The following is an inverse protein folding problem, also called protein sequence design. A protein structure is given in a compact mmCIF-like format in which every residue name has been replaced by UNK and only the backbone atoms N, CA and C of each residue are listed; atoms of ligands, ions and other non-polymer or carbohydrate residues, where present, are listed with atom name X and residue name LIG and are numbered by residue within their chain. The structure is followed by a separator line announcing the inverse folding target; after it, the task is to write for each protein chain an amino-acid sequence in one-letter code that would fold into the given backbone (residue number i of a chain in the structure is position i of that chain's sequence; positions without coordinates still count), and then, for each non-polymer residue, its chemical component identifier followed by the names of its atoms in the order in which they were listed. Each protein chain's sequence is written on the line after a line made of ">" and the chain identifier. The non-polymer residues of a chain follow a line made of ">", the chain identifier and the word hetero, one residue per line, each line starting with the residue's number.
data_IF_566802950768
#
_entry.id   IF_566802950768
#
_cell.length_a   1.000
_cell.length_b   1.000
_cell.length_c   1.000
_cell.angle_alpha   90.00
_cell.angle_beta   90.00
_cell.angle_gamma   90.00
#
_symmetry.space_group_name_H-M   'P 1'
#
loop_
_entity.id
_entity.type
_entity.pdbx_description
1 polymer ?
#
# COMPACT_ATOMS: atom_id res chain seq x y z
N UNK A 1 -8.58 -4.64 4.58
CA UNK A 1 -8.48 -6.44 4.87
C UNK A 1 -8.41 -6.72 6.30
N UNK A 2 -8.42 -8.27 5.98
CA UNK A 2 -9.46 -9.10 7.26
C UNK A 2 -7.87 -9.23 7.85
N UNK A 3 -7.19 -8.47 8.69
CA UNK A 3 -5.85 -8.54 9.85
C UNK A 3 -6.22 -9.92 10.69
N UNK A 4 -7.10 -9.91 11.03
CA UNK A 4 -6.97 -11.40 12.19
C UNK A 4 -7.41 -13.01 11.14
N UNK A 5 -6.96 -12.88 9.64
CA UNK A 5 -6.89 -13.55 8.60
C UNK A 5 -5.28 -13.66 8.31
N UNK A 6 -5.20 -12.86 8.34
CA UNK A 6 -3.90 -12.11 7.37
C UNK A 6 -2.50 -12.53 9.01
N UNK A 7 -2.81 -12.20 10.20
CA UNK A 7 -1.95 -12.62 10.98
C UNK A 7 -3.00 -12.86 12.51
N UNK A 8 -3.43 -14.44 11.68
CA UNK A 8 -4.34 -14.67 12.76
C UNK A 8 -3.17 -15.22 14.03
N UNK A 9 -3.88 -14.29 15.55
CA UNK A 9 -3.87 -14.69 16.95
C UNK A 9 -4.13 -16.88 17.31
N UNK A 10 -3.84 -17.26 16.38
CA UNK A 10 -4.12 -18.98 16.15
C UNK A 10 -4.47 -19.63 17.85
N UNK A 11 -3.92 -19.01 18.80
CA UNK A 11 -3.84 -19.85 20.02
C UNK A 11 -5.64 -18.95 20.52
N UNK A 12 -6.10 -17.94 20.07
CA UNK A 12 -7.09 -17.79 20.49
C UNK A 12 -8.79 -18.68 20.23
N UNK A 13 -9.58 -19.31 21.23
CA UNK A 13 -9.93 -20.15 21.54
C UNK A 13 -11.82 -19.59 20.72
N UNK A 14 -11.73 -18.59 21.03
CA UNK A 14 -12.91 -17.50 21.26
C UNK A 14 -12.87 -16.95 19.33
N UNK A 15 -12.10 -16.60 18.76
CA UNK A 15 -11.54 -16.65 17.42
C UNK A 15 -11.87 -17.92 16.60
N UNK A 16 -11.29 -19.17 17.33
CA UNK A 16 -11.82 -20.11 16.66
C UNK A 16 -13.55 -20.20 16.81
N UNK A 17 -14.13 -20.27 17.90
CA UNK A 17 -15.51 -20.47 17.77
C UNK A 17 -15.98 -19.26 17.45
N UNK A 18 -15.42 -18.02 16.84
CA UNK A 18 -16.31 -17.21 16.34
C UNK A 18 -16.03 -17.34 14.33
N UNK A 19 -15.57 -17.89 14.10
CA UNK A 19 -14.70 -18.56 12.00
C UNK A 19 -14.95 -19.70 12.48
N UNK A 20 -16.29 -21.04 12.46
CA UNK A 20 -16.10 -21.93 12.18
C UNK A 20 -15.38 -23.00 10.86
N UNK A 21 -15.83 -21.49 10.24
CA UNK A 21 -15.51 -22.27 8.26
C UNK A 21 -14.26 -21.00 7.86
N UNK A 22 -13.71 -20.30 9.20
CA UNK A 22 -12.42 -19.10 8.34
C UNK A 22 -11.19 -19.52 9.39
N UNK A 23 -11.37 -19.92 10.73
CA UNK A 23 -10.10 -19.95 11.30
C UNK A 23 -9.61 -21.19 10.53
N UNK A 24 -8.17 -20.80 10.68
CA UNK A 24 -6.92 -21.94 10.20
C UNK A 24 -5.61 -21.86 11.64
N UNK A 25 -5.23 -23.28 11.86
CA UNK A 25 -4.39 -23.46 12.68
C UNK A 25 -2.94 -23.53 12.60
N UNK A 26 -2.31 -23.38 13.02
CA UNK A 26 -0.62 -23.18 12.92
C UNK A 26 -0.25 -25.03 13.39
N UNK A 27 -1.18 -25.66 13.08
CA UNK A 27 -0.56 -27.45 13.81
C UNK A 27 0.00 -28.42 12.64
N UNK A 28 1.06 -28.95 12.61
CA UNK A 28 1.45 -29.30 11.97
C UNK A 28 1.00 -29.93 10.98
N UNK A 29 -0.59 -31.14 11.41
CA UNK A 29 -1.05 -32.14 10.39
C UNK A 29 -2.06 -31.31 9.91
N UNK A 30 -2.20 -30.13 9.95
CA UNK A 30 -2.97 -29.44 8.60
C UNK A 30 -2.44 -29.68 7.36
N UNK A 31 -3.37 -29.20 6.29
CA UNK A 31 -2.64 -29.53 5.04
C UNK A 31 -1.72 -28.41 4.12
N UNK A 32 -2.42 -27.01 4.83
CA UNK A 32 -1.73 -25.47 4.76
C UNK A 32 -1.72 -24.73 6.34
N UNK A 33 -1.02 -24.95 6.94
CA UNK A 33 -0.88 -24.51 8.19
C UNK A 33 -0.43 -23.08 7.96
N UNK A 34 -1.15 -22.56 9.46
CA UNK A 34 -0.39 -20.89 9.45
C UNK A 34 0.76 -20.86 9.63
N UNK A 35 1.73 -20.11 9.46
CA UNK A 35 2.90 -20.07 9.37
C UNK A 35 3.28 -19.26 10.70
N UNK A 36 3.59 -20.02 12.25
CA UNK A 36 3.68 -19.61 13.41
C UNK A 36 5.43 -18.50 13.11
N UNK A 37 4.72 -17.18 13.70
CA UNK A 37 5.62 -15.97 13.57
C UNK A 37 6.55 -15.97 15.33
N UNK A 38 5.86 -16.48 16.52
CA UNK A 38 6.22 -16.06 17.44
C UNK A 38 5.41 -17.00 19.07
N UNK A 39 4.56 -18.40 18.65
CA UNK A 39 3.79 -19.23 19.49
C UNK A 39 2.61 -18.86 19.56
N UNK A 40 2.09 -17.52 19.00
CA UNK A 40 0.81 -16.63 19.43
C UNK A 40 -0.12 -16.55 17.94
N UNK A 41 0.82 -15.76 17.61
CA UNK A 41 0.20 -15.19 15.72
C UNK A 41 0.69 -16.16 14.73
N UNK A 42 0.02 -16.38 13.56
CA UNK A 42 0.27 -17.06 12.70
C UNK A 42 0.36 -16.34 11.73
N UNK A 43 1.29 -16.50 10.08
CA UNK A 43 0.85 -15.85 9.29
C UNK A 43 -0.07 -16.15 8.16
N UNK A 44 -0.65 -15.93 7.33
CA UNK A 44 -1.27 -17.06 6.51
C UNK A 44 -0.56 -17.61 5.36
N UNK A 45 -0.64 -18.80 5.04
CA UNK A 45 0.76 -19.09 4.09
C UNK A 45 0.70 -19.35 2.96
N UNK A 46 -0.42 -18.22 2.29
CA UNK A 46 -0.25 -17.63 1.10
C UNK A 46 0.84 -16.53 1.26
N UNK A 47 1.35 -16.10 2.14
CA UNK A 47 2.30 -14.80 2.53
C UNK A 47 3.48 -15.46 2.75
N UNK A 48 4.13 -16.74 2.46
CA UNK A 48 5.23 -17.56 2.87
C UNK A 48 6.40 -16.62 2.50
N UNK A 49 6.26 -15.76 1.34
CA UNK A 49 7.66 -15.53 1.21
C UNK A 49 7.85 -13.89 2.68
N UNK A 50 7.07 -13.35 2.83
CA UNK A 50 7.62 -12.66 4.44
C UNK A 50 7.86 -13.74 5.42
N UNK A 51 7.88 -14.87 5.41
CA UNK A 51 8.75 -15.90 6.55
C UNK A 51 9.97 -14.96 6.65
N UNK A 52 10.47 -15.60 5.78
CA UNK A 52 12.38 -14.94 5.39
C UNK A 52 12.81 -13.18 6.02
N UNK A 53 11.68 -12.27 5.62
CA UNK A 53 11.55 -11.19 5.65
C UNK A 53 11.28 -10.60 7.45
N UNK A 54 10.44 -11.48 7.87
CA UNK A 54 10.44 -11.37 9.54
C UNK A 54 11.48 -12.28 10.20
N UNK A 55 11.65 -13.13 9.97
CA UNK A 55 12.88 -14.09 10.43
C UNK A 55 14.49 -13.36 10.75
N UNK A 56 14.40 -12.14 9.32
CA UNK A 56 15.79 -11.30 9.73
C UNK A 56 15.27 -10.05 9.95
N UNK A 57 14.19 -9.95 10.84
CA UNK A 57 14.04 -8.50 11.57
C UNK A 57 14.40 -7.09 10.50
N UNK A 58 13.12 -7.72 8.85
CA UNK A 58 13.24 -6.30 8.29
C UNK A 58 11.69 -6.03 7.91
N UNK A 59 10.72 -7.53 8.87
CA UNK A 59 8.92 -7.03 8.77
C UNK A 59 8.49 -7.19 10.04
N UNK A 60 8.01 -5.89 9.94
CA UNK A 60 7.40 -5.76 11.23
C UNK A 60 6.15 -6.04 11.06
N UNK A 61 5.30 -6.38 12.05
CA UNK A 61 3.46 -6.66 11.90
C UNK A 61 2.74 -5.51 12.93
N UNK A 62 1.99 -4.43 12.79
CA UNK A 62 1.27 -3.93 13.45
C UNK A 62 -0.22 -4.24 13.67
N UNK A 63 -0.45 -4.80 14.40
CA UNK A 63 -1.98 -5.70 14.66
C UNK A 63 -2.97 -4.81 15.89
N UNK A 64 -4.32 -4.57 15.41
CA UNK A 64 -5.10 -3.78 16.49
C UNK A 64 -5.26 -2.60 16.04
N UNK A 65 -4.64 -2.25 14.27
CA UNK A 65 -4.86 -0.88 14.14
C UNK A 65 -5.60 -0.63 13.71
N UNK A 66 -6.04 0.83 12.89
CA UNK A 66 -7.00 1.63 12.38
C UNK A 66 -7.28 2.81 12.23
N UNK A 67 -8.31 3.41 11.47
CA UNK A 67 -9.04 4.58 11.97
C UNK A 67 -9.87 4.78 13.55
N UNK A 68 -9.78 5.86 14.33
CA UNK A 68 -10.33 5.77 15.57
C UNK A 68 -11.82 6.50 15.27
N UNK A 69 -12.35 6.75 13.95
CA UNK A 69 -13.37 6.97 13.78
C UNK A 69 -14.53 6.11 13.32
N UNK A 70 -15.68 5.74 13.83
CA UNK A 70 -16.70 4.34 13.91
C UNK A 70 -17.21 4.56 12.50
N UNK A 71 -16.85 5.19 11.10
CA UNK A 71 -17.81 4.89 10.35
C UNK A 71 -17.49 3.73 9.85
N UNK A 72 -18.41 3.08 8.80
CA UNK A 72 -18.09 1.78 7.95
C UNK A 72 -18.53 2.15 6.86
N UNK A 73 -18.23 3.81 6.24
CA UNK A 73 -18.43 4.11 4.96
C UNK A 73 -16.44 4.21 4.22
N UNK A 74 -16.69 3.49 3.19
CA UNK A 74 -15.30 3.61 2.84
C UNK A 74 -14.67 4.71 2.17
N UNK A 75 -15.77 5.45 1.69
CA UNK A 75 -15.38 7.00 1.52
C UNK A 75 -14.81 7.49 2.80
N UNK A 76 -15.22 8.09 3.84
CA UNK A 76 -15.09 8.50 4.97
C UNK A 76 -13.71 7.71 5.64
N UNK A 77 -13.31 6.31 5.83
CA UNK A 77 -12.74 5.84 6.30
C UNK A 77 -11.18 6.37 5.61
N UNK A 78 -11.36 6.32 4.20
CA UNK A 78 -10.34 6.29 3.54
C UNK A 78 -9.91 7.86 3.43
N UNK A 79 -10.60 8.63 3.38
CA UNK A 79 -10.51 10.16 3.38
C UNK A 79 -9.41 10.63 5.15
N UNK A 80 -10.80 9.89 6.12
CA UNK A 80 -9.88 10.54 7.13
C UNK A 80 -8.63 9.53 7.56
N UNK A 81 -7.91 8.51 7.17
CA UNK A 81 -6.84 7.83 6.49
C UNK A 81 -6.17 8.31 5.88
N UNK A 82 -6.59 9.06 4.92
CA UNK A 82 -5.62 9.79 4.13
C UNK A 82 -5.31 11.40 4.44
N UNK A 83 -6.21 12.17 5.01
CA UNK A 83 -5.88 13.29 5.12
C UNK A 83 -5.53 13.46 6.67
N UNK A 84 -5.43 12.41 7.43
CA UNK A 84 -4.52 11.62 8.92
C UNK A 84 -4.94 12.98 9.68
N UNK A 85 -6.12 13.65 9.71
CA UNK A 85 -6.98 14.42 10.85
C UNK A 85 -8.42 13.72 11.15
N UNK A 86 -8.44 12.68 12.16
CA UNK A 86 -9.81 11.81 12.23
C UNK A 86 -10.82 13.19 12.68
N UNK A 87 -12.04 12.44 12.64
CA UNK A 87 -12.98 13.54 12.82
C UNK A 87 -13.11 14.85 12.31
N UNK A 88 -11.92 15.30 11.42
CA UNK A 88 -12.25 16.30 10.86
C UNK A 88 -12.24 16.31 9.41
N UNK A 89 -13.48 16.73 8.91
CA UNK A 89 -13.45 17.36 7.22
C UNK A 89 -12.89 18.09 6.72
N UNK A 90 -12.86 18.71 7.20
CA UNK A 90 -12.01 20.26 7.31
C UNK A 90 -10.75 20.42 6.21
N UNK A 91 -10.16 19.44 7.06
CA UNK A 91 -8.55 19.41 6.18
C UNK A 91 -8.76 19.27 5.10
N UNK A 92 -7.76 20.40 4.58
CA UNK A 92 -7.94 20.44 2.72
C UNK A 92 -6.58 19.61 2.62
N UNK A 93 -5.75 19.23 2.77
CA UNK A 93 -4.53 18.44 2.85
C UNK A 93 -4.40 16.96 3.24
N UNK A 94 -3.30 16.20 2.24
CA UNK A 94 -3.17 15.17 2.59
C UNK A 94 -2.09 14.90 3.76
N UNK A 95 -2.26 13.81 4.31
CA UNK A 95 -0.71 13.79 5.60
C UNK A 95 0.23 13.37 4.88
N UNK A 96 0.52 12.80 3.62
CA UNK A 96 1.65 12.18 2.89
C UNK A 96 2.26 13.75 2.07
N UNK A 97 1.40 14.37 1.49
CA UNK A 97 1.51 15.87 1.26
C UNK A 97 2.62 16.55 2.42
N UNK A 98 2.23 17.09 3.14
CA UNK A 98 2.58 17.75 4.68
C UNK A 98 3.67 16.90 4.85
N UNK A 99 3.86 15.69 5.00
CA UNK A 99 5.03 14.97 5.42
C UNK A 99 6.10 15.13 3.86
N UNK A 100 6.27 15.40 2.86
CA UNK A 100 6.99 15.87 1.59
C UNK A 100 7.60 17.17 2.19
N UNK A 101 6.62 18.03 3.02
CA UNK A 101 7.10 19.39 2.80
C UNK A 101 7.57 19.38 4.09
N UNK A 102 8.53 18.81 5.17
CA UNK A 102 9.02 18.87 6.41
C UNK A 102 10.32 18.05 6.14
N UNK A 103 10.22 16.60 4.67
CA UNK A 103 11.53 16.23 4.05
C UNK A 103 12.34 17.45 3.48
N UNK A 104 14.11 17.13 4.20
CA UNK A 104 14.63 18.64 3.47
C UNK A 104 15.04 18.36 2.34
N UNK A 105 14.36 19.30 1.41
CA UNK A 105 14.33 19.34 0.11
C UNK A 105 15.76 19.91 -0.81
N UNK A 106 16.39 18.63 -0.97
CA UNK A 106 17.62 18.71 -1.96
C UNK A 106 17.13 18.51 -3.32
N UNK A 107 17.07 19.79 -3.82
CA UNK A 107 16.32 20.11 -5.33
C UNK A 107 15.00 19.94 -5.29
N UNK A 108 14.31 20.50 -5.78
CA UNK A 108 13.02 20.62 -5.97
C UNK A 108 12.79 19.60 -7.50
N UNK A 109 12.16 18.56 -7.48
CA UNK A 109 11.52 17.77 -8.55
C UNK A 109 10.25 17.24 -8.91
N UNK A 110 9.26 17.23 -9.87
CA UNK A 110 8.55 16.96 -10.03
C UNK A 110 7.99 15.42 -9.16
N UNK A 111 9.34 14.35 -8.99
CA UNK A 111 9.36 13.04 -8.39
C UNK A 111 9.02 13.18 -6.83
N UNK A 112 9.07 14.25 -5.93
CA UNK A 112 9.34 14.43 -4.71
C UNK A 112 8.48 12.95 -4.25
N UNK A 113 6.92 13.61 -4.55
CA UNK A 113 5.93 12.37 -4.50
C UNK A 113 5.41 11.93 -5.52
N UNK A 114 5.02 10.74 -5.80
CA UNK A 114 4.65 10.11 -6.62
C UNK A 114 3.73 8.98 -6.25
N UNK A 115 2.27 9.11 -7.41
CA UNK A 115 1.60 8.37 -6.84
C UNK A 115 1.03 7.26 -8.54
N UNK A 116 1.56 5.87 -8.49
CA UNK A 116 1.26 5.04 -9.61
C UNK A 116 -0.65 4.79 -9.72
N UNK A 117 -1.41 5.69 -9.59
CA UNK A 117 -3.01 5.49 -9.71
C UNK A 117 -3.25 6.76 -11.18
N UNK A 118 -4.42 6.73 -10.84
CA UNK A 118 -5.17 7.05 -12.20
C UNK A 118 -5.13 8.99 -12.26
N UNK A 119 -5.10 9.21 -10.62
CA UNK A 119 -5.60 10.19 -10.10
C UNK A 119 -5.11 10.63 -8.80
N UNK A 120 -4.33 11.56 -7.88
CA UNK A 120 -3.77 11.98 -7.10
C UNK A 120 -4.60 11.33 -6.07
N UNK A 121 -4.09 10.85 -5.22
CA UNK A 121 -4.40 10.26 -3.88
C UNK A 121 -5.13 11.50 -2.88
N UNK A 122 -6.19 11.24 -2.01
CA UNK A 122 -6.21 12.40 -0.84
C UNK A 122 -5.17 12.64 0.21
N UNK A 123 -4.02 11.53 0.29
CA UNK A 123 -2.92 11.57 1.14
C UNK A 123 -1.72 12.47 0.35
N UNK A 124 -2.10 12.52 -1.25
CA UNK A 124 -1.09 13.66 -1.70
C UNK A 124 -1.24 14.92 -1.80
N UNK A 125 -3.00 15.83 -1.52
CA UNK A 125 -3.14 16.94 -1.90
C UNK A 125 -2.93 17.70 -0.90
N UNK A 126 -2.78 18.80 -1.90
CA UNK A 126 -1.43 20.11 -0.72
C UNK A 126 -0.84 20.71 -1.48
N UNK A 127 -0.04 21.52 -1.54
CA UNK A 127 0.88 22.75 -1.57
C UNK A 127 2.11 22.36 -2.33
N UNK A 128 2.95 21.09 -1.81
CA UNK A 128 3.85 20.40 -2.54
C UNK A 128 3.93 19.41 -3.24
N UNK A 129 5.11 19.32 -4.25
CA UNK A 129 5.27 18.91 -5.56
C UNK A 129 4.49 17.24 -5.70
N UNK A 130 3.52 16.85 -6.14
CA UNK A 130 2.98 15.47 -5.98
C UNK A 130 2.66 14.60 -8.01
N UNK A 131 2.74 13.48 -8.13
CA UNK A 131 2.46 13.59 -9.84
C UNK A 131 1.72 12.33 -9.29
N UNK A 132 0.67 12.23 -10.46
CA UNK A 132 0.04 10.66 -10.46
C UNK A 132 0.25 10.56 -11.65
N UNK A 133 0.99 8.89 -11.85
CA UNK A 133 1.51 8.29 -13.48
C UNK A 133 0.61 7.04 -13.01
N UNK A 134 -0.28 6.68 -14.10
CA UNK A 134 -1.13 5.28 -14.23
C UNK A 134 0.03 4.12 -14.28
N UNK A 135 0.85 4.74 -15.54
CA UNK A 135 1.76 3.98 -15.70
C UNK A 135 3.22 4.87 -16.97
N UNK A 136 4.17 4.80 -15.84
CA UNK A 136 5.21 5.08 -16.82
C UNK A 136 5.36 4.48 -18.34
N UNK A 137 5.33 3.45 -18.86
CA UNK A 137 5.61 3.41 -20.10
C UNK A 137 4.37 4.01 -21.29
N UNK A 138 3.42 4.37 -20.22
CA UNK A 138 2.42 4.98 -20.74
C UNK A 138 2.73 6.83 -20.91
N UNK A 139 3.16 7.44 -19.75
CA UNK A 139 3.62 8.59 -19.46
C UNK A 139 4.90 9.08 -20.51
N UNK A 140 5.69 7.45 -21.43
CA UNK A 140 5.98 8.48 -22.73
C UNK A 140 4.92 8.49 -23.43
N UNK A 141 4.41 9.43 -23.36
CA UNK A 141 3.52 9.68 -24.70
C UNK A 141 4.07 8.67 -26.35
N UNK A 142 2.78 7.80 -26.32
CA UNK A 142 3.25 7.35 -27.86
C UNK A 142 3.41 8.87 -28.89
N UNK A 143 4.46 7.96 -29.42
CA UNK A 143 5.34 9.11 -30.05
C UNK A 143 5.18 8.45 -31.66
N UNK A 144 3.83 7.96 -31.70
CA UNK A 144 3.49 7.14 -33.28
C UNK A 144 2.77 8.08 -34.02
N UNK A 145 3.17 8.75 -34.59
CA UNK A 145 3.20 9.74 -35.29
C UNK A 145 4.16 11.45 -35.30
N UNK A 146 5.02 11.17 -36.36
CA UNK A 146 5.45 12.31 -36.53
C UNK A 146 6.59 13.44 -35.77
N UNK A 147 7.58 13.01 -35.50
CA UNK A 147 8.06 13.49 -33.89
C UNK A 147 8.64 15.17 -33.79
N UNK A 148 8.01 15.87 -34.85
CA UNK A 148 8.21 16.91 -35.38
C UNK A 148 6.93 17.95 -34.68
N UNK A 149 5.82 17.51 -35.45
CA UNK A 149 4.20 17.72 -34.87
C UNK A 149 4.00 17.55 -33.53
N UNK A 150 4.27 16.23 -32.55
CA UNK A 150 4.12 16.02 -31.02
C UNK A 150 5.23 16.94 -30.37
N UNK A 151 6.76 17.41 -30.99
CA UNK A 151 6.96 18.34 -29.65
C UNK A 151 6.55 20.03 -29.82
N UNK A 152 6.11 20.17 -31.32
CA UNK A 152 5.37 21.36 -31.58
C UNK A 152 4.10 21.92 -30.96
N UNK A 153 3.34 20.63 -30.47
CA UNK A 153 2.28 20.46 -29.56
C UNK A 153 2.67 20.85 -28.10
N UNK A 154 3.26 19.89 -27.82
CA UNK A 154 3.95 19.81 -26.62
C UNK A 154 4.52 21.40 -25.81
N UNK A 155 5.50 22.27 -26.95
CA UNK A 155 5.85 23.62 -26.55
C UNK A 155 4.85 24.20 -26.68
N UNK A 156 3.92 24.63 -27.94
CA UNK A 156 2.65 25.31 -28.16
C UNK A 156 1.72 25.06 -26.61
N UNK A 157 1.45 23.87 -26.12
CA UNK A 157 1.07 23.72 -25.05
C UNK A 157 1.65 24.12 -23.81
N UNK A 158 2.83 24.01 -23.35
CA UNK A 158 3.75 24.74 -22.70
C UNK A 158 3.71 26.45 -22.76
N UNK A 159 3.66 27.09 -23.84
CA UNK A 159 3.37 28.41 -24.11
C UNK A 159 1.93 28.87 -23.82
N UNK A 160 1.29 27.84 -23.89
CA UNK A 160 -0.05 28.33 -23.64
C UNK A 160 -0.53 28.55 -21.94
N UNK A 161 0.04 27.46 -21.14
CA UNK A 161 0.24 27.09 -19.80
C UNK A 161 1.08 28.54 -19.02
N UNK A 162 1.89 28.72 -19.95
CA UNK A 162 3.06 30.04 -19.42
C UNK A 162 2.31 31.37 -19.42
N UNK A 163 0.82 31.69 -20.86
CA UNK A 163 0.35 32.56 -21.07
C UNK A 163 -0.81 32.55 -20.24
N UNK A 164 -1.19 31.65 -19.64
CA UNK A 164 -2.67 31.40 -18.58
C UNK A 164 -2.29 32.20 -16.88
N UNK A 165 -3.31 32.87 -16.77
CA UNK A 165 -3.65 33.60 -15.27
C UNK A 165 -3.83 33.16 -14.20
N UNK A 166 -3.86 32.09 -14.27
CA UNK A 166 -3.72 31.61 -12.85
C UNK A 166 -2.39 30.55 -13.10
N UNK A 167 -2.11 30.93 -11.72
CA UNK A 167 -0.82 30.54 -11.00
C UNK A 167 -0.71 29.09 -11.05
N UNK A 168 -1.95 28.64 -10.44
CA UNK A 168 -2.03 27.18 -10.04
C UNK A 168 -2.01 26.27 -11.54
N UNK A 169 -2.62 26.92 -12.25
CA UNK A 169 -2.43 25.91 -13.74
C UNK A 169 -0.86 26.17 -14.15
N UNK A 170 0.02 27.42 -14.34
CA UNK A 170 0.98 27.33 -14.61
C UNK A 170 1.66 26.69 -14.10
N UNK A 171 2.29 26.42 -12.68
CA UNK A 171 2.50 25.75 -12.15
C UNK A 171 2.85 23.96 -12.16
N UNK A 172 1.65 23.34 -12.05
CA UNK A 172 1.37 21.50 -12.67
C UNK A 172 1.12 21.75 -13.33
N UNK A 173 1.21 22.75 -15.08
CA UNK A 173 1.68 22.20 -16.02
C UNK A 173 3.32 22.42 -16.02
N UNK A 174 3.87 23.05 -15.92
CA UNK A 174 5.26 23.01 -15.56
C UNK A 174 5.90 21.60 -14.70
N UNK A 175 5.72 21.40 -13.71
CA UNK A 175 5.69 20.00 -13.15
C UNK A 175 5.98 19.01 -13.88
N UNK A 176 4.36 19.15 -14.84
CA UNK A 176 4.56 17.90 -15.48
C UNK A 176 4.90 17.48 -16.79
N UNK A 177 5.84 18.71 -17.43
CA UNK A 177 6.36 18.97 -18.33
C UNK A 177 8.19 18.73 -17.97
N UNK A 178 8.34 18.86 -17.14
CA UNK A 178 9.69 18.64 -16.73
C UNK A 178 9.79 17.10 -15.99
N UNK A 179 8.82 16.38 -15.19
CA UNK A 179 8.19 15.04 -15.46
C UNK A 179 8.77 14.37 -16.38
N UNK A 180 8.12 14.98 -17.76
CA UNK A 180 8.15 14.27 -19.19
C UNK A 180 9.69 14.05 -19.84
N UNK A 181 9.76 15.19 -19.71
CA UNK A 181 11.61 15.46 -19.73
C UNK A 181 12.69 14.57 -19.22
N UNK A 182 12.84 14.53 -17.81
CA UNK A 182 13.07 13.40 -17.14
C UNK A 182 12.68 12.23 -17.63
N UNK A 183 11.80 11.84 -17.69
CA UNK A 183 11.67 10.26 -18.03
C UNK A 183 11.76 10.10 -19.17
N UNK A 184 11.28 11.08 -20.36
CA UNK A 184 12.27 10.91 -21.69
C UNK A 184 13.69 10.53 -21.96
N UNK A 185 14.06 11.39 -20.92
CA UNK A 185 15.98 10.85 -21.04
C UNK A 185 15.90 9.77 -20.42
N UNK A 186 15.63 9.12 -19.57
CA UNK A 186 15.65 7.94 -18.92
C UNK A 186 15.15 6.59 -19.97
N UNK A 187 15.87 5.53 -19.71
CA UNK A 187 15.17 4.33 -20.93
C UNK A 187 14.70 3.54 -20.44
N UNK A 188 13.05 4.15 -20.04
CA UNK A 188 11.93 3.79 -19.00
C UNK A 188 11.31 2.20 -19.64
N UNK A 189 11.45 2.41 -20.78
CA UNK A 189 10.59 1.08 -21.42
C UNK A 189 11.94 -0.22 -21.34
N UNK A 190 13.15 0.07 -20.85
CA UNK A 190 14.23 -1.10 -20.69
C UNK A 190 14.36 -1.52 -19.43
N UNK A 191 13.76 -1.20 -18.59
CA UNK A 191 13.75 -1.20 -17.03
C UNK A 191 13.36 -2.85 -16.84
N UNK A 192 15.01 -3.83 -16.40
CA UNK A 192 14.54 -4.87 -16.15
C UNK A 192 14.94 -4.61 -14.27
N UNK A 193 13.82 -5.52 -13.52
CA UNK A 193 14.24 -5.66 -12.61
C UNK A 193 15.93 -6.79 -11.83
N UNK A 194 16.16 -6.28 -11.03
CA UNK A 194 17.53 -7.16 -10.16
C UNK A 194 17.82 -7.35 -9.43
N UNK A 195 18.65 -8.63 -9.65
CA UNK A 195 18.79 -9.12 -7.87
C UNK A 195 18.13 -10.73 -8.18
N UNK A 196 17.77 -10.86 -9.24
CA UNK A 196 16.50 -12.39 -9.33
C UNK A 196 15.32 -11.56 -9.12
N UNK A 197 14.80 -10.55 -8.99
CA UNK A 197 13.45 -10.10 -8.39
C UNK A 197 12.63 -10.81 -9.67
N UNK A 198 11.37 -11.03 -9.17
CA UNK A 198 9.74 -11.70 -10.30
C UNK A 198 8.70 -11.19 -9.74
N UNK A 199 8.32 -9.83 -10.83
CA UNK A 199 7.50 -9.23 -9.43
C UNK A 199 5.95 -10.26 -10.40
N UNK A 200 4.49 -10.52 -9.60
CA UNK A 200 3.36 -11.36 -10.28
C UNK A 200 2.99 -10.08 -11.44
N UNK A 201 2.45 -10.69 -12.49
CA UNK A 201 1.33 -9.92 -13.38
C UNK A 201 0.38 -9.30 -12.45
N UNK A 202 0.06 -8.40 -11.99
CA UNK A 202 -0.81 -8.28 -11.05
C UNK A 202 -0.56 -6.43 -11.30
N UNK A 203 -1.86 -5.55 -10.99
CA UNK A 203 -1.90 -4.26 -10.78
C UNK A 203 -0.53 -3.62 -10.21
N UNK A 204 -0.46 -4.34 -8.67
CA UNK A 204 0.31 -3.97 -7.64
C UNK A 204 1.97 -4.28 -7.95
N UNK A 205 2.16 -5.34 -8.78
CA UNK A 205 2.97 -5.86 -8.75
C UNK A 205 3.88 -5.17 -10.16
N UNK A 206 3.03 -4.41 -10.73
CA UNK A 206 3.18 -3.68 -12.01
C UNK A 206 3.93 -2.20 -11.38
N UNK A 207 3.02 -1.50 -10.85
CA UNK A 207 3.14 -0.20 -9.86
C UNK A 207 4.75 -0.21 -8.57
N UNK A 208 4.43 -1.74 -8.28
CA UNK A 208 5.71 -1.37 -7.49
C UNK A 208 6.96 -1.66 -7.94
N UNK A 209 7.01 -2.59 -9.30
CA UNK A 209 7.99 -2.60 -10.22
C UNK A 209 8.50 -0.84 -11.28
N UNK A 210 7.12 -0.65 -11.32
CA UNK A 210 7.73 1.41 -11.57
C UNK A 210 8.48 1.82 -10.46
N UNK A 211 8.07 2.09 -8.99
CA UNK A 211 8.49 2.29 -8.22
C UNK A 211 10.05 1.89 -8.13
N UNK A 212 10.13 0.64 -8.15
CA UNK A 212 11.67 0.27 -7.52
C UNK A 212 12.24 1.21 -8.95
N UNK A 213 11.83 1.27 -10.21
CA UNK A 213 12.63 1.94 -11.52
C UNK A 213 12.84 3.26 -11.10
N UNK A 214 12.07 4.39 -10.72
CA UNK A 214 11.99 5.73 -10.21
C UNK A 214 13.21 5.79 -8.98
N UNK A 215 13.08 5.08 -8.42
CA UNK A 215 14.07 5.19 -6.84
C UNK A 215 15.44 4.71 -7.61
N UNK A 216 15.50 3.25 -8.12
CA UNK A 216 17.15 3.47 -8.98
C UNK A 216 17.69 4.84 -10.81
N UNK A 217 16.34 5.56 -10.59
CA UNK A 217 16.59 6.56 -11.54
C UNK A 217 17.34 7.72 -11.01
N UNK A 218 17.15 7.37 -9.23
CA UNK A 218 17.49 8.75 -8.90
C UNK A 218 16.58 10.03 -9.04
N UNK A 219 15.68 10.30 -9.67
CA UNK A 219 14.88 11.18 -10.19
C UNK A 219 14.40 12.18 -8.69
N UNK A 220 15.10 11.77 -7.47
CA UNK A 220 14.01 12.55 -6.39
C UNK A 220 13.12 12.37 -5.79
N UNK A 221 12.84 10.78 -5.89
CA UNK A 221 11.87 10.32 -4.86
C UNK A 221 12.08 9.65 -3.46
N UNK A 222 10.65 10.99 -2.87
CA UNK A 222 11.14 10.77 -1.52
C UNK A 222 9.63 10.14 -0.68
N UNK A 223 8.49 10.22 -1.40
CA UNK A 223 7.50 9.37 -1.16
C UNK A 223 6.59 8.64 -2.61
N UNK A 224 6.29 7.48 -2.36
CA UNK A 224 5.92 6.84 -3.63
C UNK A 224 3.98 5.92 -2.98
N UNK A 225 3.37 6.03 -3.88
CA UNK A 225 2.19 5.44 -3.33
C UNK A 225 1.45 4.40 -4.53
N UNK A 226 1.08 3.58 -3.87
CA UNK A 226 0.68 2.49 -4.68
C UNK A 226 -0.77 1.83 -4.31
N UNK A 227 -1.72 1.38 -5.13
CA UNK A 227 -2.89 1.06 -4.14
C UNK A 227 -2.79 -0.52 -4.17
N UNK A 228 -3.33 -1.19 -3.78
CA UNK A 228 -3.86 -3.06 -3.56
C UNK A 228 -5.37 -3.33 -3.37
N UNK A 229 -6.15 -3.04 -4.37
CA UNK A 229 -8.25 -3.36 -4.40
C UNK A 229 -8.30 -5.33 -4.06
N UNK A 230 -9.59 -4.97 -3.73
CA UNK A 230 -10.24 -6.53 -3.21
C UNK A 230 -10.23 -6.65 -2.42
N UNK A 231 -10.11 -6.43 -1.38
CA UNK A 231 -10.00 -6.81 0.18
C UNK A 231 -11.70 -6.54 0.74
N UNK A 232 -12.70 -6.71 0.40
CA UNK A 232 -13.89 -6.34 1.10
C UNK A 232 -14.72 -7.79 0.66
N UNK A 233 -14.02 -8.93 1.26
CA UNK A 233 -14.58 -10.20 0.84
C UNK A 233 -15.61 -10.48 1.90
N UNK A 234 -17.45 -10.03 1.68
CA UNK A 234 -18.06 -10.20 2.26
C UNK A 234 -18.81 -11.75 2.18
N UNK A 235 -18.30 -12.35 0.76
CA UNK A 235 -18.97 -14.14 0.52
C UNK A 235 -17.90 -14.68 0.27
N UNK A 236 -17.92 -15.88 0.56
CA UNK A 236 -16.83 -17.36 0.33
C UNK A 236 -15.51 -16.81 0.35
N UNK A 237 -15.09 -16.18 1.20
CA UNK A 237 -13.80 -15.10 1.34
C UNK A 237 -12.49 -16.45 1.21
N UNK A 238 -12.44 -17.70 1.94
CA UNK A 238 -11.75 -18.61 1.57
C UNK A 238 -10.85 -18.87 2.93
N UNK A 239 -9.87 -19.42 2.92
CA UNK A 239 -8.84 -19.67 3.81
C UNK A 239 -7.55 -20.26 3.01
N UNK A 240 -6.85 -21.25 3.01
CA UNK A 240 -5.67 -21.82 2.39
C UNK A 240 -5.67 -20.92 0.69
N UNK A 241 -6.93 -21.38 0.38
CA UNK A 241 -7.62 -20.86 -0.77
C UNK A 241 -8.65 -20.06 -1.28
N UNK A 242 -8.72 -19.16 -1.97
CA UNK A 242 -9.91 -18.33 -2.49
C UNK A 242 -9.53 -16.96 -2.12
N UNK A 243 -10.15 -16.19 -2.58
CA UNK A 243 -10.38 -14.93 -2.96
C UNK A 243 -9.44 -13.87 -2.07
N UNK A 244 -9.15 -14.45 -0.70
CA UNK A 244 -8.30 -13.94 0.39
C UNK A 244 -6.98 -14.36 0.02
N UNK A 245 -6.45 -15.14 -0.24
CA UNK A 245 -5.48 -16.44 -0.59
C UNK A 245 -4.61 -15.71 -1.43
N UNK A 246 -5.34 -15.34 -2.31
CA UNK A 246 -5.12 -14.85 -3.65
C UNK A 246 -4.17 -13.02 -3.62
N UNK A 247 -5.46 -12.50 -2.79
CA UNK A 247 -5.01 -11.20 -2.78
C UNK A 247 -3.91 -11.23 -1.86
N UNK A 248 -3.68 -11.56 -0.42
CA UNK A 248 -2.08 -11.60 0.42
C UNK A 248 -1.09 -12.21 -0.38
N UNK A 249 -1.40 -13.30 -1.22
CA UNK A 249 -0.45 -13.76 -2.01
C UNK A 249 0.57 -12.60 -2.67
N UNK A 250 -0.49 -11.86 -4.08
CA UNK A 250 -0.69 -11.02 -4.67
C UNK A 250 0.14 -9.93 -3.58
N UNK A 251 -0.32 -9.25 -2.70
CA UNK A 251 0.42 -7.95 -1.84
C UNK A 251 1.83 -9.27 -0.99
N UNK A 252 2.36 -9.70 -0.67
CA UNK A 252 3.37 -10.58 -0.31
C UNK A 252 4.26 -10.76 -1.27
N UNK A 253 4.08 -11.43 -2.61
CA UNK A 253 5.23 -11.61 -3.56
C UNK A 253 5.65 -10.22 -4.06
N UNK A 254 4.19 -9.26 -4.26
CA UNK A 254 4.77 -7.76 -5.19
C UNK A 254 5.86 -7.04 -4.18
N UNK A 255 5.60 -6.89 -2.78
CA UNK A 255 6.61 -6.27 -2.02
C UNK A 255 7.67 -7.04 -1.65
N UNK A 256 8.15 -8.54 -1.80
CA UNK A 256 9.44 -8.40 -1.43
C UNK A 256 10.05 -8.53 -3.04
N UNK A 257 9.04 -9.14 -4.22
CA UNK A 257 9.79 -8.72 -5.34
C UNK A 257 10.25 -7.11 -5.19
N UNK A 258 9.63 -6.44 -5.05
CA UNK A 258 9.93 -4.71 -4.72
C UNK A 258 11.32 -4.46 -4.09
N UNK A 259 11.12 -5.28 -2.69
CA UNK A 259 11.96 -5.11 -1.94
C UNK A 259 13.79 -5.78 -2.47
N UNK A 260 13.48 -7.24 -3.26
CA UNK A 260 14.73 -7.86 -3.84
C UNK A 260 15.21 -7.16 -5.01
N UNK A 261 14.07 -6.06 -5.94
CA UNK A 261 14.85 -5.50 -7.03
C UNK A 261 15.87 -4.22 -6.27
N UNK A 262 15.42 -3.60 -5.29
CA UNK A 262 16.05 -2.45 -4.90
C UNK A 262 17.64 -2.99 -4.65
N UNK A 263 17.60 -3.82 -3.85
CA UNK A 263 19.56 -4.37 -3.20
C UNK A 263 20.03 -3.65 -2.86
N UNK A 264 20.93 -3.31 -2.45
CA UNK A 264 21.33 -2.01 -1.43
C UNK A 264 20.99 -0.65 -1.28
N UNK A 265 19.92 -0.82 -2.32
CA UNK A 265 18.80 0.61 -2.28
C UNK A 265 17.69 0.50 -0.86
N UNK A 266 17.67 -0.91 0.01
CA UNK A 266 16.44 -0.93 0.84
C UNK A 266 17.18 -0.24 2.21
N UNK A 267 18.24 0.13 2.30
CA UNK A 267 18.87 1.27 3.41
C UNK A 267 17.86 2.34 3.40
N UNK A 268 17.77 2.95 1.92
CA UNK A 268 17.12 4.23 2.20
C UNK A 268 15.70 3.94 1.82
N UNK A 269 14.89 2.91 1.87
CA UNK A 269 13.55 2.80 1.80
C UNK A 269 13.04 1.65 3.35
N UNK A 270 11.90 2.81 3.50
CA UNK A 270 10.63 1.92 4.49
C UNK A 270 9.52 1.83 3.52
N UNK A 271 8.85 0.42 3.41
CA UNK A 271 7.81 0.18 2.60
C UNK A 271 6.46 0.08 4.13
N UNK A 272 5.14 0.90 3.75
CA UNK A 272 3.87 0.71 4.80
C UNK A 272 3.17 0.56 4.19
N UNK A 273 2.45 -0.99 4.65
CA UNK A 273 0.53 -0.91 3.98
C UNK A 273 -0.13 -0.31 5.22
N UNK A 274 -1.13 0.34 4.86
CA UNK A 274 -2.85 0.86 5.17
C UNK A 274 -3.52 0.42 4.59
N UNK A 275 -4.58 -0.11 5.60
CA UNK A 275 -6.20 -0.01 5.17
C UNK A 275 -7.30 0.54 5.97
N UNK A 276 -7.59 1.22 5.11
CA UNK A 276 -9.23 1.28 6.10
C UNK A 276 -10.12 0.82 7.20
N UNK A 277 -10.21 -0.17 6.95
CA UNK A 277 -10.70 -1.37 7.73
C UNK A 277 -10.56 -2.74 8.06
N UNK A 278 -11.08 -3.06 9.29
CA UNK A 278 -10.61 -4.20 9.34
C UNK A 278 -11.48 -5.13 9.12
N UNK A 279 -12.01 -6.30 9.50
CA UNK A 279 -12.85 -7.46 9.18
C UNK A 279 -13.54 -7.84 10.85
N UNK A 280 -15.17 -8.12 10.80
CA UNK A 280 -15.62 -8.24 11.76
C UNK A 280 -14.77 -9.55 12.49
N UNK A 281 -14.82 -9.97 13.79
CA UNK A 281 -14.33 -11.12 14.45
C UNK A 281 -14.66 -12.15 13.97
N UNK A 282 -16.61 -12.39 14.06
CA UNK A 282 -17.43 -13.29 13.81
C UNK A 282 -17.66 -13.65 12.13
N UNK A 283 -17.37 -14.40 11.34
CA UNK A 283 -17.72 -14.47 10.38
C UNK A 283 -19.39 -14.35 10.31
N UNK A 284 -19.37 -13.87 8.77
CA UNK A 284 -21.36 -14.03 8.44
C UNK A 284 -21.99 -15.16 7.59
N UNK A 285 -22.85 -15.06 7.68
CA UNK A 285 -23.58 -16.56 7.29
C UNK A 285 -23.18 -16.85 5.51
N UNK A 286 -22.48 -16.09 5.07
CA UNK A 286 -22.19 -16.10 3.71
C UNK A 286 -20.64 -16.65 4.01
N UNK A 287 -20.18 -17.65 4.30
CA UNK A 287 -18.61 -17.87 4.69
C UNK A 287 -17.53 -16.78 3.89
N UNK A 288 -17.81 -15.53 4.94
CA UNK A 288 -17.09 -14.22 4.63
C UNK A 288 -17.15 -13.73 6.00
N UNK A 289 -16.72 -12.52 5.87
CA UNK A 289 -16.95 -11.59 7.69
C UNK A 289 -17.59 -10.09 6.52
N UNK A 290 -17.69 -9.22 7.47
CA UNK A 290 -18.43 -7.73 7.66
C UNK A 290 -17.32 -6.63 7.41
N UNK A 291 -17.65 -5.52 7.11
CA UNK A 291 -16.41 -4.24 7.91
C UNK A 291 -16.51 -4.30 9.06
N UNK A 292 -15.19 -4.43 9.64
CA UNK A 292 -14.72 -4.38 11.26
C UNK A 292 -14.18 -3.04 10.89
N UNK A 293 -13.15 -3.08 12.23
CA UNK A 293 -12.41 -1.96 12.86
C UNK A 293 -10.76 -2.28 13.08
N UNK A 294 -10.59 -2.82 13.86
CA UNK A 294 -8.77 -3.07 14.21
C UNK A 294 -8.63 -3.97 12.92
N UNK A 295 -7.44 -4.01 12.04
CA UNK A 295 -7.00 -4.90 11.60
C UNK A 295 -5.37 -4.79 11.28
N UNK A 296 -4.45 -5.08 10.53
CA UNK A 296 -2.78 -5.14 10.56
C UNK A 296 -2.30 -4.68 9.58
N UNK A 297 -1.23 -4.37 10.01
CA UNK A 297 -0.28 -3.21 8.76
C UNK A 297 1.33 -4.22 8.71
N UNK A 298 1.87 -4.14 7.71
CA UNK A 298 2.59 -4.42 7.74
C UNK A 298 4.35 -3.49 7.10
N UNK A 299 5.36 -3.45 7.50
CA UNK A 299 6.41 -2.42 7.70
C UNK A 299 7.41 -3.10 7.79
N UNK A 300 8.12 -2.92 6.19
CA UNK A 300 9.42 -3.98 5.72
C UNK A 300 10.49 -2.04 6.07
N UNK A 301 11.55 -2.69 6.27
CA UNK A 301 12.90 -1.48 6.24
C UNK A 301 14.04 -2.09 7.15
N UNK A 302 15.27 -1.69 6.75
CA UNK A 302 16.40 -2.36 7.67
C UNK A 302 15.96 -1.64 8.53
N UNK A 303 15.95 -0.64 9.66
CA UNK A 303 15.74 0.26 10.62
C UNK A 303 14.67 -0.39 11.23
N UNK A 304 13.33 -1.44 11.09
CA UNK A 304 12.29 -1.03 11.61
C UNK A 304 12.75 -2.44 12.89
N UNK A 305 11.75 -2.36 13.45
CA UNK A 305 11.70 -2.92 14.95
C UNK A 305 11.16 -4.47 14.17
N UNK A 306 11.66 -5.37 13.49
CA UNK A 306 10.87 -6.32 12.73
C UNK A 306 11.23 -7.73 13.52
N UNK A 307 10.72 -8.41 12.95
CA UNK A 307 10.55 -10.34 13.41
C UNK A 307 9.69 -10.25 15.03
N UNK A 308 8.59 -9.35 14.81
CA UNK A 308 7.44 -9.16 15.89
C UNK A 308 6.16 -8.82 15.33
N UNK A 309 5.18 -9.00 16.08
CA UNK A 309 4.09 -8.43 16.10
C UNK A 309 3.50 -7.42 17.00
N UNK A 310 3.65 -6.40 16.71
CA UNK A 310 3.69 -5.38 17.23
C UNK A 310 1.82 -4.81 17.69
N UNK A 311 1.50 -3.92 18.65
CA UNK A 311 -0.16 -3.60 19.05
C UNK A 311 -0.33 -4.52 20.12
N UNK A 312 -1.84 -4.66 20.92
CA UNK A 312 -2.34 -5.25 21.85
C UNK A 312 -3.51 -5.50 21.33
N UNK A 313 -3.40 -6.85 21.14
CA UNK A 313 -4.39 -7.51 20.17
C UNK A 313 -5.00 -8.31 22.01
N UNK A 314 -6.05 -8.18 22.09
CA UNK A 314 -7.00 -8.71 23.64
C UNK A 314 -6.86 -9.97 23.11
N UNK A 315 -7.57 -10.62 24.01
CA UNK A 315 -8.48 -11.84 23.83
C UNK A 315 -9.87 -12.03 23.41
N UNK A 316 -10.28 -12.45 22.12
CA UNK A 316 -11.12 -12.48 21.20
C UNK A 316 -12.89 -12.55 21.77
N UNK A 317 -13.29 -12.75 23.11
CA UNK A 317 -13.72 -13.18 23.74
C UNK A 317 -14.82 -11.78 23.94
N UNK A 318 -16.00 -11.94 24.11
CA UNK A 318 -16.67 -10.71 23.23
C UNK A 318 -16.89 -9.55 24.08
N UNK A 319 -16.45 -9.93 25.52
CA UNK A 319 -16.56 -8.41 26.60
C UNK A 319 -15.63 -7.64 26.09
N UNK A 320 -14.45 -8.14 25.11
CA UNK A 320 -13.05 -7.29 24.80
C UNK A 320 -13.02 -6.76 23.31
N UNK A 321 -14.57 -7.07 22.73
CA UNK A 321 -14.49 -6.73 21.27
C UNK A 321 -15.12 -5.09 21.84
N UNK A 322 -15.11 -4.41 20.64
CA UNK A 322 -15.22 -3.08 20.52
C UNK A 322 -17.16 -3.12 19.64
N UNK A 323 -17.76 -2.79 20.48
CA UNK A 323 -18.96 -2.81 19.85
C UNK A 323 -19.52 -4.42 20.11
N UNK A 324 -18.97 -5.30 21.27
CA UNK A 324 -19.57 -6.84 20.53
C UNK A 324 -18.91 -7.66 19.59
N UNK A 325 -18.14 -6.62 18.95
CA UNK A 325 -18.25 -7.37 17.33
C UNK A 325 -17.08 -7.12 16.50
N UNK A 326 -16.03 -6.27 16.78
CA UNK A 326 -14.90 -6.04 15.99
C UNK A 326 -13.74 -5.90 17.40
N UNK A 327 -12.65 -6.37 16.15
CA UNK A 327 -11.58 -6.37 16.87
C UNK A 327 -11.02 -4.66 17.59
N UNK A 328 -10.57 -4.03 18.98
CA UNK A 328 -10.40 -2.15 18.75
C UNK A 328 -9.42 -1.92 18.47
N UNK A 329 -9.50 -1.02 17.92
CA UNK A 329 -8.12 -0.33 17.52
C UNK A 329 -7.52 0.57 18.99
N UNK A 330 -5.89 0.02 18.56
CA UNK A 330 -5.47 0.50 19.94
C UNK A 330 -4.30 1.28 20.07
#
# INVERSE_FOLDING_TARGET
>A
MDGLMAVTPFTDVNLQKARPSLFMSAAKSAAKPLIDLDGRFGLHPSMSVFEHLFKENRLAIVHGVGSPNTTRSHFDAQDYMESGTPFSKGTDSGWLNRAVGLLGHEGATPFQAVSLTSSLPRSFYGDHAAVAISNLDDFSIQLRGNNMAANTAAKSFEELYDKTSSSLLNKTGKESFEAMKILKSADVKGYRPANGAVYPVSPLGNSLKQIAQLIKMDVGTEIAFAECGGWDTHYNQGTENGTFARNVADLSNSITAFWTDLGQLQDDVEVMTMTEFGRTVHQNGSNGTDHGRGSCMFILGNDVAGGKVHGKVPELALENLEDKRDLPVT
#
